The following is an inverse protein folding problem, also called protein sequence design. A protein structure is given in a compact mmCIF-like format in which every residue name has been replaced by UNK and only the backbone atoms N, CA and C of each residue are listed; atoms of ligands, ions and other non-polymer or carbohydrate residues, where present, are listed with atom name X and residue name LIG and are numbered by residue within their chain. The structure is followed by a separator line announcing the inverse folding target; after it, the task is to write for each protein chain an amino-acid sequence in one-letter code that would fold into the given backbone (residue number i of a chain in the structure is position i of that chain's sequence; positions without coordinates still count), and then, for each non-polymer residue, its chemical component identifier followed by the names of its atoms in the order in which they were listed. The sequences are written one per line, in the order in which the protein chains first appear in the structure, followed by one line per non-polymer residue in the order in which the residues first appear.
data_IF_625028180522
#
_entry.id   IF_625028180522
#
_cell.length_a   1.000
_cell.length_b   1.000
_cell.length_c   1.000
_cell.angle_alpha   90.00
_cell.angle_beta   90.00
_cell.angle_gamma   90.00
#
_symmetry.space_group_name_H-M   'P 1'
#
loop_
_entity.id
_entity.type
_entity.pdbx_description
1 polymer ?
#
# COMPACT_ATOMS: atom_id res chain seq x y z
N UNK A 1 -7.70 36.41 12.67
CA UNK A 1 -7.37 35.69 11.22
C UNK A 1 -5.65 35.42 11.91
N UNK A 2 -5.09 36.49 12.45
CA UNK A 2 -3.78 36.34 13.06
C UNK A 2 -2.84 35.07 13.13
N UNK A 3 -3.39 34.66 14.01
CA UNK A 3 -3.18 33.64 14.70
C UNK A 3 -3.11 32.29 14.10
N UNK A 4 -3.65 32.09 12.85
CA UNK A 4 -3.95 31.70 11.52
C UNK A 4 -2.94 31.81 10.70
N UNK A 5 -2.42 33.22 10.53
CA UNK A 5 -1.28 33.36 9.70
C UNK A 5 0.30 32.96 10.21
N UNK A 6 -0.05 33.05 11.52
CA UNK A 6 1.02 33.07 12.42
C UNK A 6 1.76 30.92 12.52
N UNK A 7 0.50 30.63 12.53
CA UNK A 7 0.45 28.85 12.39
C UNK A 7 1.13 28.77 10.92
N UNK A 8 0.24 29.27 10.12
CA UNK A 8 1.05 29.03 8.20
C UNK A 8 2.27 29.17 8.26
N UNK A 9 3.16 30.80 8.73
CA UNK A 9 3.98 30.74 8.39
C UNK A 9 5.14 30.11 9.27
N UNK A 10 4.98 29.78 10.50
CA UNK A 10 6.08 28.71 11.53
C UNK A 10 5.87 27.28 10.25
N UNK A 11 4.71 27.32 9.53
CA UNK A 11 4.58 25.34 8.99
C UNK A 11 5.44 25.73 7.77
N UNK A 12 5.31 26.83 7.49
CA UNK A 12 6.15 27.07 5.91
C UNK A 12 7.81 26.94 6.18
N UNK A 13 8.03 27.91 7.44
CA UNK A 13 9.32 27.90 7.73
C UNK A 13 9.95 26.39 7.98
N UNK A 14 9.38 25.76 9.08
CA UNK A 14 9.85 24.28 9.35
C UNK A 14 9.56 23.48 7.98
N UNK A 15 8.80 23.91 7.00
CA UNK A 15 8.72 23.18 5.59
C UNK A 15 9.97 23.55 4.70
N UNK A 16 10.11 24.66 4.98
CA UNK A 16 11.80 25.08 3.98
C UNK A 16 12.94 24.63 5.08
N UNK A 17 13.06 24.37 6.31
CA UNK A 17 13.85 24.00 6.87
C UNK A 17 13.84 22.75 7.04
N UNK A 18 13.09 21.79 6.96
CA UNK A 18 13.10 20.48 6.22
C UNK A 18 13.63 20.38 4.84
N UNK A 19 13.05 20.87 4.18
CA UNK A 19 13.72 20.98 2.68
C UNK A 19 15.40 21.57 2.36
N UNK A 20 15.96 21.94 2.83
CA UNK A 20 17.43 22.03 2.81
C UNK A 20 17.92 20.89 3.78
N UNK A 21 17.25 20.83 4.59
CA UNK A 21 17.71 19.43 5.65
C UNK A 21 17.54 18.35 4.65
N UNK A 22 16.65 17.73 3.87
CA UNK A 22 16.68 16.92 3.26
C UNK A 22 17.45 17.52 1.87
N UNK A 23 18.03 18.22 1.12
CA UNK A 23 18.61 18.89 -0.11
C UNK A 23 20.39 18.43 0.60
N UNK A 24 20.53 18.68 2.03
CA UNK A 24 21.89 18.12 2.43
C UNK A 24 21.78 17.03 2.81
N UNK A 25 21.33 16.56 3.26
CA UNK A 25 20.67 14.89 2.90
C UNK A 25 21.20 14.07 1.67
N UNK A 26 20.65 14.58 0.89
CA UNK A 26 21.11 14.43 -0.60
C UNK A 26 22.37 14.60 -1.19
N UNK A 27 22.69 15.71 -0.76
CA UNK A 27 24.02 16.60 -1.25
C UNK A 27 25.12 15.70 -0.42
N UNK A 28 25.33 15.26 0.67
CA UNK A 28 26.15 14.33 1.31
C UNK A 28 26.71 13.01 1.11
N UNK A 29 26.11 12.28 0.62
CA UNK A 29 25.91 10.84 -0.22
C UNK A 29 25.64 10.42 -1.35
N UNK A 30 24.68 11.47 -2.52
CA UNK A 30 24.73 11.17 -4.00
C UNK A 30 23.62 9.77 -4.29
N UNK A 31 22.86 10.57 -5.09
CA UNK A 31 21.90 9.43 -5.57
C UNK A 31 20.53 9.44 -4.79
N UNK A 32 19.57 9.94 -5.37
CA UNK A 32 17.89 9.52 -4.42
C UNK A 32 17.63 8.01 -4.38
N UNK A 33 17.12 8.12 -3.43
CA UNK A 33 16.34 6.54 -2.77
C UNK A 33 15.91 5.83 -3.80
N UNK A 34 14.92 6.74 -5.38
CA UNK A 34 14.40 6.12 -5.80
C UNK A 34 15.54 5.88 -7.25
N UNK A 35 16.50 6.25 -7.11
CA UNK A 35 17.34 6.13 -8.12
C UNK A 35 17.93 4.61 -8.21
N UNK A 36 18.65 4.52 -6.68
CA UNK A 36 19.17 3.48 -6.19
C UNK A 36 17.92 2.29 -6.43
N UNK A 37 16.83 2.05 -6.33
CA UNK A 37 15.99 1.52 -6.13
C UNK A 37 15.23 1.18 -7.90
N UNK A 38 15.65 1.77 -8.96
CA UNK A 38 15.20 1.69 -10.57
C UNK A 38 16.58 1.27 -10.77
N UNK A 39 18.02 1.26 -10.67
CA UNK A 39 19.06 0.75 -10.54
C UNK A 39 19.22 -0.74 -9.99
N UNK A 40 18.33 -1.27 -9.06
CA UNK A 40 18.34 -2.69 -8.72
C UNK A 40 16.69 -3.41 -8.85
N UNK A 41 15.86 -2.93 -9.87
CA UNK A 41 14.76 -2.87 -9.83
C UNK A 41 13.69 -3.62 -8.78
N UNK A 42 14.17 -2.63 -7.29
CA UNK A 42 13.76 -3.04 -6.30
C UNK A 42 12.51 -2.46 -6.71
N UNK A 43 10.94 -2.66 -6.38
CA UNK A 43 9.76 -1.53 -5.80
C UNK A 43 10.26 -0.43 -5.08
N UNK A 44 9.26 0.82 -5.00
CA UNK A 44 9.20 1.89 -4.49
C UNK A 44 8.44 1.45 -2.78
N UNK A 45 9.04 1.69 -2.12
CA UNK A 45 8.84 0.80 -0.50
C UNK A 45 7.88 1.53 0.00
N UNK A 46 6.89 2.32 -0.79
CA UNK A 46 5.29 2.92 -0.18
C UNK A 46 4.50 1.75 -1.17
N UNK A 47 5.02 1.49 -2.19
CA UNK A 47 4.37 0.40 -3.00
C UNK A 47 4.69 -1.20 -2.59
N UNK A 48 5.68 -1.38 -1.53
CA UNK A 48 5.77 -2.64 -0.99
C UNK A 48 5.23 -2.79 0.05
N UNK A 49 4.84 -1.10 0.96
CA UNK A 49 3.74 -1.46 2.04
C UNK A 49 2.39 -1.51 1.69
N UNK A 50 2.08 -1.22 0.24
CA UNK A 50 0.72 -1.52 0.18
C UNK A 50 0.76 -3.04 -0.36
N UNK A 51 1.52 -3.89 -1.16
CA UNK A 51 1.77 -4.78 -1.33
C UNK A 51 1.33 -5.92 -0.12
N UNK A 52 2.04 -5.42 1.10
CA UNK A 52 2.17 -6.17 2.30
C UNK A 52 0.61 -6.21 3.03
N UNK A 53 0.27 -4.79 3.12
CA UNK A 53 -1.34 -4.46 3.50
C UNK A 53 -2.32 -5.50 2.68
N UNK A 54 -2.43 -5.39 1.19
CA UNK A 54 -3.48 -6.06 0.78
C UNK A 54 -3.48 -7.35 0.96
N UNK A 55 -1.97 -8.02 0.99
CA UNK A 55 -1.58 -9.51 1.20
C UNK A 55 -2.15 -9.91 2.72
N UNK A 56 -2.25 -9.29 3.55
CA UNK A 56 -2.28 -9.69 5.10
C UNK A 56 -3.74 -8.97 4.93
N UNK A 57 -4.47 -8.08 4.46
CA UNK A 57 -6.01 -8.30 3.99
C UNK A 57 -6.85 -9.69 3.59
N UNK A 58 -6.29 -10.01 2.06
CA UNK A 58 -6.76 -11.25 1.60
C UNK A 58 -6.76 -12.33 2.69
N UNK A 59 -5.30 -12.45 3.20
CA UNK A 59 -5.20 -13.89 4.38
C UNK A 59 -6.30 -13.69 5.44
N UNK A 60 -6.69 -12.50 5.49
CA UNK A 60 -7.74 -12.08 7.14
C UNK A 60 -9.08 -12.31 5.87
N UNK A 61 -9.71 -11.98 4.56
CA UNK A 61 -10.85 -12.36 4.24
C UNK A 61 -10.99 -13.93 3.70
N UNK A 62 -9.73 -14.59 3.66
CA UNK A 62 -9.96 -16.40 3.73
C UNK A 62 -9.74 -16.99 4.67
N UNK A 63 -9.79 -16.13 5.90
CA UNK A 63 -9.46 -16.69 7.49
C UNK A 63 -11.20 -17.46 7.70
N UNK A 64 -11.68 -18.20 8.72
CA UNK A 64 -12.74 -18.65 9.10
C UNK A 64 -13.50 -17.69 10.00
N UNK A 65 -14.55 -17.44 9.73
CA UNK A 65 -15.46 -16.18 10.12
C UNK A 65 -14.88 -15.60 12.03
N UNK A 66 -14.77 -16.99 12.55
CA UNK A 66 -14.66 -17.28 13.78
C UNK A 66 -12.71 -17.04 14.48
N UNK A 67 -11.78 -16.76 13.09
CA UNK A 67 -11.11 -16.34 13.59
C UNK A 67 -10.29 -14.93 14.42
N UNK A 68 -9.67 -15.14 14.82
CA UNK A 68 -9.26 -13.76 15.93
C UNK A 68 -9.15 -12.52 15.00
N UNK A 69 -8.41 -13.24 13.59
CA UNK A 69 -8.21 -12.06 12.46
C UNK A 69 -9.41 -10.91 11.86
N UNK A 70 -10.36 -12.39 11.98
CA UNK A 70 -11.58 -11.80 10.95
C UNK A 70 -12.53 -10.85 11.94
N UNK A 71 -12.52 -11.13 13.59
CA UNK A 71 -12.98 -10.83 14.48
C UNK A 71 -12.67 -9.33 14.25
N UNK A 72 -11.10 -9.45 14.70
CA UNK A 72 -10.19 -8.35 15.40
C UNK A 72 -10.27 -7.16 13.82
N UNK A 73 -10.45 -7.70 12.99
CA UNK A 73 -10.75 -6.74 11.57
C UNK A 73 -12.09 -6.35 11.97
N UNK A 74 -13.15 -6.63 12.24
CA UNK A 74 -14.66 -6.17 12.22
C UNK A 74 -15.11 -5.39 13.95
N UNK A 75 -13.54 -5.75 14.81
CA UNK A 75 -14.24 -4.99 15.88
C UNK A 75 -14.43 -4.02 16.16
N UNK A 76 -15.88 -3.40 16.65
CA UNK A 76 -15.79 -1.86 16.36
C UNK A 76 -15.81 -1.68 18.04
N UNK A 77 -14.45 -0.35 18.75
CA UNK A 77 -14.14 -0.18 19.39
C UNK A 77 -14.99 1.14 20.46
N UNK A 78 -15.81 0.30 21.22
CA UNK A 78 -16.97 1.88 21.45
C UNK A 78 -16.13 2.42 22.76
N UNK A 79 -16.73 4.20 22.95
CA UNK A 79 -15.68 4.70 23.86
C UNK A 79 -15.75 6.75 23.10
N UNK A 80 -15.50 7.52 23.94
CA UNK A 80 -15.17 8.80 23.13
C UNK A 80 -13.51 8.56 22.80
N UNK A 81 -13.96 9.37 21.50
CA UNK A 81 -12.03 9.42 21.45
C UNK A 81 -11.28 10.70 21.94
N UNK A 82 -9.67 10.31 22.17
CA UNK A 82 -8.92 11.27 22.70
C UNK A 82 -9.67 12.53 22.35
N UNK A 83 -9.06 13.82 22.46
CA UNK A 83 -9.33 15.15 21.95
C UNK A 83 -7.69 15.15 21.51
N UNK A 84 -7.52 15.53 20.33
CA UNK A 84 -6.52 16.01 19.13
C UNK A 84 -6.88 15.41 17.53
N UNK A 85 -5.50 15.12 17.45
CA UNK A 85 -5.65 14.67 16.18
C UNK A 85 -5.52 13.15 15.91
N UNK A 86 -6.60 12.43 15.53
CA UNK A 86 -6.76 11.10 15.22
C UNK A 86 -5.60 10.49 14.50
N UNK A 87 -5.54 9.18 15.43
CA UNK A 87 -4.34 8.14 14.33
C UNK A 87 -5.39 7.69 13.42
N UNK A 88 -4.09 7.54 12.15
CA UNK A 88 -4.68 6.89 10.76
C UNK A 88 -4.72 5.69 11.56
N UNK A 89 -6.61 5.25 10.61
CA UNK A 89 -6.56 3.45 11.10
C UNK A 89 -6.17 2.47 10.31
N UNK A 90 -6.01 1.35 10.66
CA UNK A 90 -5.25 0.37 9.09
C UNK A 90 -6.91 0.55 8.37
N UNK A 91 -8.09 0.00 8.90
CA UNK A 91 -8.99 0.35 7.40
C UNK A 91 -9.04 1.44 6.82
N UNK A 92 -8.70 2.70 6.98
CA UNK A 92 -8.64 3.89 7.06
C UNK A 92 -7.13 3.99 5.64
N UNK A 93 -6.30 3.43 5.70
CA UNK A 93 -5.18 3.41 4.67
C UNK A 93 -5.01 2.20 4.23
N UNK A 94 -5.85 1.57 4.18
CA UNK A 94 -6.97 0.23 3.19
C UNK A 94 -7.17 0.74 2.64
N UNK A 95 -8.59 1.29 2.35
CA UNK A 95 -9.66 2.31 1.42
C UNK A 95 -8.72 3.35 0.79
N UNK A 96 -7.82 3.67 1.44
CA UNK A 96 -7.06 4.81 0.36
C UNK A 96 -6.19 3.72 -0.74
N UNK A 97 -6.01 2.73 -0.14
CA UNK A 97 -4.52 1.95 -1.02
C UNK A 97 -5.53 1.07 -2.04
N UNK A 98 -6.74 0.89 -1.52
CA UNK A 98 -7.32 0.18 -2.46
C UNK A 98 -8.51 1.08 -3.68
N UNK A 99 -8.50 2.43 -3.10
CA UNK A 99 -9.12 3.61 -3.79
C UNK A 99 -7.58 3.68 -4.64
N UNK A 100 -6.52 3.75 -4.60
CA UNK A 100 -5.55 4.09 -5.31
C UNK A 100 -5.43 3.00 -6.44
N UNK A 101 -5.67 2.17 -6.51
CA UNK A 101 -5.86 0.71 -7.52
C UNK A 101 -6.78 0.69 -8.19
N UNK A 102 -7.74 0.84 -7.75
CA UNK A 102 -9.01 0.93 -8.89
C UNK A 102 -9.22 2.67 -9.44
N UNK A 103 -8.42 3.26 -9.32
CA UNK A 103 -8.02 4.83 -9.85
C UNK A 103 -6.69 4.36 -11.24
N UNK A 104 -5.84 3.56 -10.88
CA UNK A 104 -4.79 3.20 -11.96
C UNK A 104 -5.33 1.97 -12.60
N UNK A 105 -5.35 2.14 -13.87
CA UNK A 105 -5.06 0.91 -15.09
C UNK A 105 -4.33 -0.18 -14.26
N UNK A 106 -5.02 -1.55 -14.40
CA UNK A 106 -4.66 -2.97 -14.02
C UNK A 106 -3.11 -2.83 -14.47
N UNK A 107 -2.18 -2.78 -15.27
CA UNK A 107 -1.39 -3.03 -15.83
C UNK A 107 -0.04 -3.47 -15.71
N UNK A 108 0.26 -2.69 -14.50
CA UNK A 108 1.90 -2.40 -13.90
C UNK A 108 2.11 -2.88 -13.03
N UNK A 109 1.61 -4.14 -12.22
CA UNK A 109 2.40 -4.72 -10.71
C UNK A 109 2.37 -6.20 -10.30
N UNK A 110 1.66 -7.01 -11.22
CA UNK A 110 1.13 -8.39 -11.04
C UNK A 110 2.40 -9.22 -11.38
N UNK A 111 3.08 -8.61 -12.62
CA UNK A 111 4.06 -9.06 -12.96
C UNK A 111 5.97 -8.94 -12.68
N UNK A 112 6.03 -9.16 -11.27
CA UNK A 112 7.56 -9.48 -10.28
C UNK A 112 7.63 -9.99 -9.25
N UNK A 113 6.72 -10.74 -9.02
CA UNK A 113 6.56 -12.01 -7.91
C UNK A 113 7.18 -13.52 -8.11
N UNK A 114 8.31 -13.93 -7.72
CA UNK A 114 8.85 -15.38 -8.24
C UNK A 114 8.23 -16.34 -7.89
N UNK A 115 6.91 -16.62 -8.12
CA UNK A 115 6.22 -17.73 -8.00
C UNK A 115 6.13 -18.46 -9.02
N UNK A 116 6.88 -19.67 -8.83
CA UNK A 116 7.46 -21.03 -10.02
C UNK A 116 5.99 -21.84 -10.16
N UNK A 117 4.81 -20.91 -10.69
CA UNK A 117 3.86 -22.18 -10.76
C UNK A 117 4.02 -23.14 -11.77
N UNK A 118 4.52 -24.47 -11.65
CA UNK A 118 4.46 -25.71 -12.69
C UNK A 118 3.59 -25.60 -13.13
N UNK A 119 3.62 -25.42 -14.87
CA UNK A 119 2.59 -25.55 -15.77
C UNK A 119 2.67 -26.93 -16.08
N UNK A 120 2.07 -27.88 -15.64
CA UNK A 120 2.07 -29.42 -15.84
C UNK A 120 0.43 -29.19 -15.26
N UNK A 121 -1.05 -29.01 -16.60
CA UNK A 121 -2.06 -30.01 -16.83
C UNK A 121 -2.61 -29.73 -17.73
N UNK A 122 -2.25 -30.33 -18.70
CA UNK A 122 -2.62 -30.79 -19.97
C UNK A 122 -3.96 -31.00 -19.79
N UNK A 123 -5.52 -30.98 -20.52
CA UNK A 123 -6.57 -31.69 -20.36
C UNK A 123 -6.56 -32.64 -21.37
N UNK A 124 -6.89 -33.86 -22.26
CA UNK A 124 -7.55 -34.29 -23.09
C UNK A 124 -9.24 -34.96 -22.43
N UNK A 125 -9.75 -34.38 -23.20
CA UNK A 125 -10.13 -34.59 -24.83
C UNK A 125 -11.61 -33.54 -24.69
N UNK A 126 -11.76 -33.36 -26.02
CA UNK A 126 -13.42 -32.42 -26.26
C UNK A 126 -12.95 -33.74 -27.62
N UNK A 127 -14.60 -34.43 -27.67
CA UNK A 127 -14.87 -35.43 -28.54
C UNK A 127 -15.38 -35.09 -29.57
N UNK A 128 -15.74 -34.21 -30.47
CA UNK A 128 -16.95 -33.40 -30.97
C UNK A 128 -17.86 -34.25 -32.10
N UNK A 129 -19.21 -34.23 -31.65
CA UNK A 129 -20.17 -34.50 -32.15
C UNK A 129 -20.28 -35.71 -33.48
N UNK A 130 -20.63 -37.15 -33.45
CA UNK A 130 -20.84 -37.29 -34.96
C UNK A 130 -22.29 -38.10 -34.92
N UNK A 131 -22.99 -37.73 -36.01
CA UNK A 131 -24.62 -38.84 -36.32
C UNK A 131 -24.33 -40.54 -36.51
N UNK A 132 -25.11 -40.87 -35.63
CA UNK A 132 -26.64 -41.22 -36.70
C UNK A 132 -27.65 -42.05 -35.68
#
# INVERSE_FOLDING_TARGET
IVKKEAKKAVASEKAAHYADRNEKLQSRDGERNDAISERFGVAPIVDKMREARLRWYGHVLRAKDNSVRKIGLNLEVSGKRPRGRQKQRWLDTLHETLKRLASTPIERSIGRSGVNISRKRTLPTSGTNAKE
#
